data_IF_885365629845
#
_entry.id   IF_885365629845
#
_cell.length_a   1.000
_cell.length_b   1.000
_cell.length_c   1.000
_cell.angle_alpha   90.00
_cell.angle_beta   90.00
_cell.angle_gamma   90.00
#
_symmetry.space_group_name_H-M   'P 1'
#
loop_
_entity.id
_entity.type
_entity.pdbx_description
1 polymer ?
#
# COMPACT_ATOMS: atom_id res chain seq x y z
N UNK A 1 37.86 -46.87 37.35
CA UNK A 1 38.46 -45.49 37.73
C UNK A 1 36.99 -44.96 37.52
N UNK A 2 35.78 -44.94 38.86
CA UNK A 2 34.89 -44.40 38.80
C UNK A 2 34.60 -42.73 38.84
N UNK A 3 33.93 -42.62 37.37
CA UNK A 3 33.41 -41.12 37.06
C UNK A 3 32.65 -40.59 38.98
N UNK A 4 32.92 -39.47 39.51
CA UNK A 4 32.35 -39.19 40.50
C UNK A 4 31.18 -38.63 39.77
N UNK A 5 29.79 -38.96 40.22
CA UNK A 5 28.59 -38.73 39.70
C UNK A 5 28.71 -37.13 40.32
N UNK A 6 28.08 -36.22 38.78
CA UNK A 6 27.72 -35.08 38.77
C UNK A 6 26.73 -34.46 40.46
N UNK A 7 28.00 -33.42 41.19
CA UNK A 7 27.28 -32.90 41.94
C UNK A 7 25.96 -32.38 41.66
N UNK A 8 24.85 -32.50 42.43
CA UNK A 8 23.65 -31.72 41.99
C UNK A 8 23.38 -30.15 42.40
N UNK A 9 24.38 -29.31 42.72
CA UNK A 9 24.82 -28.27 42.70
C UNK A 9 24.96 -27.66 41.34
N UNK A 10 25.78 -28.50 40.61
CA UNK A 10 26.90 -27.99 39.58
C UNK A 10 25.79 -28.41 38.01
N UNK A 11 25.39 -29.61 38.11
CA UNK A 11 23.93 -29.75 37.21
C UNK A 11 22.80 -28.53 37.42
N UNK A 12 22.41 -28.13 38.36
CA UNK A 12 21.54 -27.07 39.11
C UNK A 12 22.04 -25.63 38.21
N UNK A 13 23.23 -25.17 38.53
CA UNK A 13 23.93 -24.39 38.08
C UNK A 13 24.40 -24.36 36.21
N UNK A 14 24.71 -25.63 36.11
CA UNK A 14 24.65 -25.77 34.38
C UNK A 14 23.25 -25.42 33.86
N UNK A 15 22.45 -25.77 34.02
CA UNK A 15 20.78 -25.69 34.38
C UNK A 15 20.34 -24.02 33.91
N UNK A 16 20.74 -23.41 35.21
CA UNK A 16 20.13 -22.05 35.24
C UNK A 16 20.82 -20.99 34.08
N UNK A 17 22.40 -21.46 34.03
CA UNK A 17 23.32 -20.60 33.15
C UNK A 17 22.75 -20.86 31.40
N UNK A 18 22.31 -22.18 31.54
CA UNK A 18 21.54 -22.53 30.20
C UNK A 18 20.33 -21.85 29.77
N UNK A 19 19.24 -21.72 30.75
CA UNK A 19 17.94 -21.08 31.02
C UNK A 19 18.15 -19.58 30.87
N UNK A 20 19.38 -18.63 31.53
CA UNK A 20 19.69 -17.60 31.19
C UNK A 20 20.30 -17.40 29.66
N UNK A 21 20.90 -18.26 29.61
CA UNK A 21 21.14 -17.75 28.13
C UNK A 21 19.92 -18.14 26.91
N UNK A 22 18.99 -18.81 27.07
CA UNK A 22 17.91 -19.07 26.43
C UNK A 22 17.36 -17.76 26.57
N UNK A 23 16.86 -17.23 27.84
CA UNK A 23 16.15 -16.19 27.68
C UNK A 23 16.47 -14.74 27.47
N UNK A 24 17.98 -14.71 26.88
CA UNK A 24 19.06 -13.83 26.77
C UNK A 24 18.74 -13.46 25.05
N UNK A 25 18.67 -14.80 24.34
CA UNK A 25 18.41 -15.12 22.93
C UNK A 25 16.61 -14.91 22.44
N UNK A 26 16.15 -14.88 23.64
CA UNK A 26 14.71 -15.77 23.28
C UNK A 26 14.25 -13.50 23.62
N UNK A 27 14.95 -12.72 24.36
CA UNK A 27 14.98 -11.54 24.35
C UNK A 27 15.23 -10.79 23.03
N UNK A 28 16.60 -11.31 22.86
CA UNK A 28 17.13 -10.24 21.84
C UNK A 28 15.97 -10.67 20.11
N UNK A 29 15.86 -12.35 20.40
CA UNK A 29 14.47 -12.25 19.33
C UNK A 29 13.21 -11.31 19.11
N UNK A 30 12.59 -10.80 20.62
CA UNK A 30 11.73 -10.47 21.10
C UNK A 30 11.86 -9.27 20.36
N UNK A 31 13.10 -9.00 21.21
CA UNK A 31 13.80 -7.18 20.59
C UNK A 31 13.55 -6.69 18.96
N UNK A 32 13.74 -7.65 18.13
CA UNK A 32 14.09 -7.50 16.62
C UNK A 32 12.65 -7.69 16.05
N UNK A 33 11.79 -8.66 16.71
CA UNK A 33 10.46 -8.83 15.78
C UNK A 33 9.29 -7.52 16.34
N UNK A 34 9.43 -7.20 17.01
CA UNK A 34 8.68 -6.34 18.03
C UNK A 34 8.72 -5.22 16.99
N UNK A 35 9.74 -4.23 16.85
CA UNK A 35 9.19 -2.73 16.03
C UNK A 35 8.89 -3.52 14.76
N UNK A 36 9.37 -4.13 13.89
CA UNK A 36 8.73 -4.73 12.39
C UNK A 36 7.13 -5.23 12.49
N UNK A 37 6.66 -5.90 13.63
CA UNK A 37 5.04 -5.75 14.15
C UNK A 37 4.29 -4.87 14.42
N UNK A 38 4.93 -4.05 15.31
CA UNK A 38 4.39 -3.13 15.73
C UNK A 38 3.85 -1.33 14.81
N UNK A 39 4.89 -1.47 13.92
CA UNK A 39 4.91 -0.08 12.95
C UNK A 39 5.40 -0.74 11.83
N UNK A 40 6.24 -1.36 11.41
CA UNK A 40 6.82 -1.46 9.83
C UNK A 40 5.51 -1.90 8.75
N UNK A 41 4.92 -3.69 9.44
CA UNK A 41 3.60 -4.13 9.18
C UNK A 41 2.71 -3.62 8.48
N UNK A 42 2.46 -3.07 9.63
CA UNK A 42 0.87 -1.74 9.69
C UNK A 42 1.31 -0.74 8.44
N UNK A 43 2.45 -0.05 8.63
CA UNK A 43 2.93 1.11 7.92
C UNK A 43 2.99 0.77 6.26
N UNK A 44 3.30 -0.75 5.66
CA UNK A 44 3.29 -1.26 4.71
C UNK A 44 2.04 -1.24 3.91
N UNK A 45 1.16 -2.22 5.17
CA UNK A 45 -0.03 -2.49 4.43
C UNK A 45 -1.32 -1.04 4.21
N UNK A 46 -0.94 0.16 5.25
CA UNK A 46 -1.13 1.51 5.23
C UNK A 46 -1.09 1.88 3.72
N UNK A 47 0.54 2.11 3.50
CA UNK A 47 0.94 2.49 2.15
C UNK A 47 0.46 2.08 0.65
N UNK A 48 0.17 0.12 1.14
CA UNK A 48 -0.52 -0.35 -0.22
C UNK A 48 -1.79 -0.31 -0.28
N UNK A 49 -2.47 -0.08 0.33
CA UNK A 49 -3.88 0.49 0.65
C UNK A 49 -4.09 2.27 -0.05
N UNK A 50 -2.71 2.50 0.17
CA UNK A 50 -3.35 3.78 -0.47
C UNK A 50 -2.59 3.56 -2.17
N UNK A 51 -1.47 2.97 -2.32
CA UNK A 51 -1.28 2.93 -3.25
C UNK A 51 -2.61 2.37 -4.37
N UNK A 52 -3.26 1.58 -3.82
CA UNK A 52 -4.28 0.84 -4.40
C UNK A 52 -5.86 1.91 -4.80
N UNK A 53 -5.52 2.83 -3.81
CA UNK A 53 -6.67 4.04 -3.83
C UNK A 53 -6.60 4.72 -4.63
N UNK A 54 -5.11 5.39 -5.35
CA UNK A 54 -4.56 6.40 -5.99
C UNK A 54 -4.41 5.53 -7.41
N UNK A 55 -4.14 4.31 -7.32
CA UNK A 55 -4.40 3.65 -9.03
C UNK A 55 -5.81 3.84 -9.39
N UNK A 56 -6.50 3.11 -8.69
CA UNK A 56 -7.89 3.26 -9.08
C UNK A 56 -8.54 4.44 -9.13
N UNK A 57 -8.55 5.62 -8.20
CA UNK A 57 -8.29 6.81 -8.63
C UNK A 57 -7.96 7.60 -10.27
N UNK A 58 -7.37 7.08 -10.59
CA UNK A 58 -6.23 7.33 -11.42
C UNK A 58 -6.86 6.78 -12.91
N UNK A 59 -7.03 5.64 -12.37
CA UNK A 59 -7.97 4.97 -13.63
C UNK A 59 -9.53 4.99 -14.10
N UNK A 60 -9.61 5.06 -12.87
CA UNK A 60 -11.19 5.95 -13.37
C UNK A 60 -11.38 7.52 -14.11
N UNK A 61 -10.35 8.31 -13.96
CA UNK A 61 -10.44 9.44 -14.42
C UNK A 61 -9.35 9.06 -15.83
N UNK A 62 -9.10 8.34 -16.02
CA UNK A 62 -8.57 8.18 -17.80
C UNK A 62 -9.82 7.54 -18.34
N UNK A 63 -10.89 7.02 -17.66
CA UNK A 63 -11.62 6.19 -18.15
C UNK A 63 -13.04 7.57 -18.28
N UNK A 64 -13.03 8.48 -17.50
CA UNK A 64 -13.83 9.43 -17.48
C UNK A 64 -13.46 10.61 -18.97
N UNK A 65 -12.09 10.47 -19.09
CA UNK A 65 -11.57 11.46 -20.14
C UNK A 65 -11.72 10.37 -21.46
N UNK A 66 -11.46 8.87 -21.63
CA UNK A 66 -12.05 8.39 -22.65
C UNK A 66 -13.11 8.22 -23.09
N UNK A 67 -14.03 8.09 -22.29
CA UNK A 67 -15.48 8.70 -22.24
C UNK A 67 -15.86 9.94 -23.32
N UNK A 68 -15.28 10.62 -22.70
CA UNK A 68 -15.47 12.30 -23.15
C UNK A 68 -14.79 12.09 -24.64
N UNK A 69 -13.54 11.94 -24.73
CA UNK A 69 -13.25 11.39 -25.83
C UNK A 69 -14.02 10.68 -27.11
N UNK A 70 -14.98 9.79 -26.84
CA UNK A 70 -16.01 9.20 -27.53
C UNK A 70 -17.26 10.19 -27.64
N UNK A 71 -17.88 10.92 -26.77
CA UNK A 71 -18.50 11.80 -26.91
C UNK A 71 -18.22 13.44 -28.40
N UNK A 72 -17.06 13.78 -27.73
CA UNK A 72 -16.77 14.74 -29.05
C UNK A 72 -15.72 13.90 -30.28
N UNK A 73 -15.69 12.28 -30.36
CA UNK A 73 -15.87 11.88 -31.58
C UNK A 73 -17.02 11.91 -32.03
N UNK A 74 -18.06 11.52 -31.62
CA UNK A 74 -19.51 11.48 -31.75
C UNK A 74 -19.63 12.55 -32.50
N UNK A 75 -19.47 13.68 -31.79
CA UNK A 75 -20.16 15.48 -31.78
C UNK A 75 -18.65 15.61 -33.86
N UNK A 76 -17.66 15.62 -33.53
CA UNK A 76 -17.02 15.70 -34.80
C UNK A 76 -17.99 14.77 -36.18
N UNK A 77 -17.82 13.42 -35.86
CA UNK A 77 -18.62 12.95 -36.71
C UNK A 77 -20.18 13.88 -37.51
N UNK A 78 -20.76 13.61 -36.56
CA UNK A 78 -21.88 14.49 -36.77
C UNK A 78 -21.54 15.46 -37.31
N UNK A 79 -20.50 16.39 -37.18
CA UNK A 79 -19.99 17.97 -38.12
C UNK A 79 -19.55 17.52 -39.29
N UNK A 80 -18.76 16.57 -39.50
CA UNK A 80 -17.88 15.97 -40.99
C UNK A 80 -19.43 15.41 -41.35
N UNK A 81 -20.29 14.57 -41.17
CA UNK A 81 -21.57 14.66 -42.16
C UNK A 81 -22.26 15.70 -42.56
N UNK A 82 -22.32 16.79 -41.93
CA UNK A 82 -22.91 18.32 -41.70
C UNK A 82 -22.20 18.97 -43.49
N UNK A 83 -21.04 18.54 -42.79
CA UNK A 83 -19.65 19.39 -43.92
C UNK A 83 -20.03 18.58 -45.42
N UNK A 84 -20.22 17.26 -45.10
CA UNK A 84 -20.31 16.79 -46.38
C UNK A 84 -21.52 16.76 -47.29
N UNK A 85 -22.40 17.02 -46.31
CA UNK A 85 -23.58 17.61 -47.31
C UNK A 85 -23.42 18.64 -47.96
N UNK A 86 -22.57 19.96 -47.53
CA UNK A 86 -22.98 20.87 -48.23
C UNK A 86 -21.27 21.22 -49.51
N UNK A 87 -20.63 20.21 -49.21
CA UNK A 87 -19.49 20.03 -50.74
C UNK A 87 -20.48 19.64 -52.33
N UNK A 88 -19.12 20.57 -52.85
CA UNK A 88 -19.80 20.15 -54.15
C UNK A 88 -19.30 18.69 -55.25
N UNK A 89 -20.52 18.30 -55.30
CA UNK A 89 -20.53 16.96 -55.78
C UNK A 89 -19.31 16.43 -56.66
N UNK A 90 -18.33 17.83 -57.18
CA UNK A 90 -17.44 16.89 -58.25
C UNK A 90 -16.31 17.38 -57.99
N UNK A 91 -15.96 17.83 -56.73
CA UNK A 91 -14.86 18.15 -55.77
C UNK A 91 -13.93 17.10 -54.95
N UNK A 92 -13.43 16.71 -56.14
CA UNK A 92 -12.77 14.86 -55.72
C UNK A 92 -11.76 15.33 -54.54
N UNK A 93 -10.91 16.90 -54.21
CA UNK A 93 -9.88 16.81 -53.43
C UNK A 93 -10.78 17.22 -52.23
N UNK A 94 -11.58 17.89 -52.14
CA UNK A 94 -12.49 18.49 -50.75
C UNK A 94 -13.04 16.99 -50.43
N UNK A 95 -13.22 15.97 -50.95
CA UNK A 95 -13.95 14.72 -51.27
C UNK A 95 -12.72 13.43 -50.28
N UNK A 96 -11.81 13.97 -51.49
CA UNK A 96 -10.44 12.74 -50.29
C UNK A 96 -10.12 13.63 -49.23
N UNK A 97 -9.84 14.93 -48.94
CA UNK A 97 -9.97 15.83 -47.34
C UNK A 97 -10.50 14.98 -46.21
N UNK A 98 -12.02 15.17 -46.64
CA UNK A 98 -13.32 14.57 -45.85
C UNK A 98 -12.96 13.50 -45.58
N UNK A 99 -12.68 12.13 -46.33
CA UNK A 99 -12.49 10.77 -46.32
C UNK A 99 -11.41 10.23 -45.22
N UNK A 100 -10.40 11.63 -45.48
CA UNK A 100 -9.15 11.15 -44.08
C UNK A 100 -9.74 12.10 -43.19
N UNK A 101 -10.32 12.55 -43.19
CA UNK A 101 -11.19 13.56 -41.65
C UNK A 101 -11.96 12.40 -40.83
N UNK A 102 -12.45 11.80 -41.73
CA UNK A 102 -13.92 10.56 -41.61
C UNK A 102 -12.78 9.87 -40.81
N UNK A 103 -11.69 8.78 -41.26
CA UNK A 103 -11.04 7.81 -41.26
C UNK A 103 -10.05 8.22 -40.03
N UNK A 104 -9.57 9.21 -39.93
CA UNK A 104 -8.99 10.03 -38.79
C UNK A 104 -9.92 10.19 -37.25
N UNK A 105 -11.27 10.53 -37.25
CA UNK A 105 -11.94 10.26 -36.15
C UNK A 105 -12.33 9.28 -36.02
N UNK A 106 -12.67 8.41 -36.56
CA UNK A 106 -13.19 6.87 -36.63
C UNK A 106 -12.02 6.23 -36.05
N UNK A 107 -10.97 6.46 -36.27
CA UNK A 107 -9.45 5.67 -35.81
C UNK A 107 -9.29 6.72 -34.03
N UNK A 108 -9.64 7.51 -33.90
CA UNK A 108 -9.66 8.26 -32.37
C UNK A 108 -10.75 7.36 -31.48
N UNK A 109 -12.00 7.22 -31.87
CA UNK A 109 -12.68 6.32 -31.53
C UNK A 109 -12.47 4.93 -31.12
N UNK A 110 -11.59 4.17 -31.86
CA UNK A 110 -11.34 3.15 -31.84
C UNK A 110 -9.55 3.10 -30.81
N UNK A 111 -9.13 4.27 -30.50
CA UNK A 111 -8.04 4.60 -29.43
C UNK A 111 -8.84 4.61 -28.38
N UNK A 112 -9.75 5.41 -28.13
CA UNK A 112 -10.66 5.45 -26.66
C UNK A 112 -11.17 3.96 -26.72
N UNK A 113 -12.00 3.42 -27.52
CA UNK A 113 -12.45 1.63 -26.50
C UNK A 113 -11.50 0.79 -26.41
N UNK A 114 -9.77 0.85 -27.03
CA UNK A 114 -8.47 0.63 -26.40
C UNK A 114 -8.51 0.91 -25.24
N UNK A 115 -8.30 1.95 -25.17
CA UNK A 115 -7.67 2.33 -23.48
C UNK A 115 -8.60 1.98 -22.73
N UNK A 116 -9.81 2.07 -22.33
CA UNK A 116 -10.95 1.41 -21.52
C UNK A 116 -10.80 0.16 -21.57
N UNK A 117 -10.98 -0.50 -22.45
CA UNK A 117 -10.51 -2.14 -22.33
C UNK A 117 -9.23 -2.11 -21.91
N UNK A 118 -8.00 -1.56 -21.78
CA UNK A 118 -6.76 -1.55 -21.51
C UNK A 118 -6.79 -0.94 -19.68
N UNK A 119 -7.90 -0.35 -19.37
CA UNK A 119 -8.20 -0.31 -17.96
C UNK A 119 -8.63 -1.56 -16.84
N UNK A 120 -9.41 -2.45 -17.72
CA UNK A 120 -9.45 -3.42 -16.91
C UNK A 120 -8.50 -4.36 -15.81
N UNK A 121 -7.24 -4.16 -15.88
CA UNK A 121 -5.92 -4.59 -15.28
C UNK A 121 -6.14 -3.95 -13.76
N UNK A 122 -7.09 -2.75 -13.76
CA UNK A 122 -7.17 -2.08 -12.27
C UNK A 122 -7.67 -3.07 -10.98
N UNK A 123 -8.82 -3.46 -11.82
CA UNK A 123 -9.51 -4.80 -10.83
C UNK A 123 -8.18 -5.94 -9.97
N UNK A 124 -7.99 -6.35 -10.95
CA UNK A 124 -7.09 -7.30 -11.07
C UNK A 124 -5.66 -6.50 -10.15
N UNK A 125 -5.84 -5.53 -10.39
CA UNK A 125 -4.03 -5.27 -9.76
C UNK A 125 -4.88 -4.75 -7.87
N UNK A 126 -6.16 -3.99 -7.84
CA UNK A 126 -6.33 -4.06 -6.05
C UNK A 126 -6.62 -5.19 -5.48
N UNK A 127 -6.75 -6.07 -6.20
CA UNK A 127 -7.41 -7.80 -5.98
C UNK A 127 -5.79 -8.16 -5.45
N UNK A 128 -4.96 -7.95 -5.99
CA UNK A 128 -3.61 -8.40 -5.98
C UNK A 128 -3.00 -7.79 -4.64
N UNK A 129 -2.97 -5.93 -4.30
CA UNK A 129 -2.90 -5.60 -3.75
C UNK A 129 -3.22 -5.84 -2.38
N UNK A 130 -4.78 -5.82 -2.52
CA UNK A 130 -5.48 -6.19 -1.16
C UNK A 130 -5.05 -8.03 -0.57
N UNK A 131 -5.16 -8.88 -1.82
CA UNK A 131 -4.59 -10.20 -1.27
C UNK A 131 -3.18 -9.90 -0.32
N UNK A 132 -2.10 -9.10 -1.05
CA UNK A 132 -0.93 -9.16 -0.26
C UNK A 132 -0.97 -8.33 1.23
N UNK A 133 -1.72 -7.21 1.45
CA UNK A 133 -2.21 -6.81 2.55
C UNK A 133 -2.56 -7.50 3.79
N UNK A 134 -3.49 -8.47 3.33
CA UNK A 134 -4.17 -9.65 3.83
C UNK A 134 -3.47 -10.59 4.76
N UNK A 135 -2.39 -10.75 3.61
CA UNK A 135 -1.26 -12.18 3.75
C UNK A 135 -0.14 -10.75 4.95
N UNK A 136 -0.09 -10.22 4.73
CA UNK A 136 0.89 -9.46 5.59
C UNK A 136 0.05 -9.16 7.13
N UNK A 137 -1.29 -8.53 7.55
CA UNK A 137 -1.96 -8.83 8.35
C UNK A 137 -2.20 -10.47 9.02
N UNK A 138 -1.85 -11.40 8.56
CA UNK A 138 -2.21 -12.68 9.31
C UNK A 138 -0.65 -13.07 9.85
N UNK A 139 0.80 -12.84 9.19
CA UNK A 139 1.80 -11.90 9.59
C UNK A 139 2.28 -11.47 10.49
N UNK A 140 1.44 -10.45 10.58
CA UNK A 140 1.28 -9.67 11.82
C UNK A 140 0.68 -10.08 13.16
N UNK A 141 -0.74 -10.91 12.52
CA UNK A 141 -1.36 -11.27 13.81
C UNK A 141 -0.19 -12.81 14.44
N UNK A 142 0.10 -13.11 13.62
CA UNK A 142 1.41 -14.49 14.11
C UNK A 142 2.24 -13.92 14.72
N UNK A 143 3.10 -13.15 14.56
CA UNK A 143 4.17 -12.39 15.30
C UNK A 143 3.56 -11.72 16.75
N UNK A 144 2.21 -11.15 16.48
CA UNK A 144 1.21 -11.02 17.86
C UNK A 144 1.17 -12.01 18.54
N UNK A 145 0.93 -13.05 18.31
CA UNK A 145 0.78 -14.39 19.14
C UNK A 145 1.65 -14.88 19.94
N UNK A 146 3.22 -15.21 19.21
CA UNK A 146 4.10 -15.05 19.39
C UNK A 146 4.53 -14.10 20.65
N UNK A 147 4.97 -12.95 20.47
CA UNK A 147 5.19 -11.93 20.69
C UNK A 147 4.45 -11.98 22.54
N UNK A 148 3.22 -12.07 22.52
CA UNK A 148 2.14 -12.12 23.34
C UNK A 148 2.64 -13.42 24.62
N UNK A 149 2.90 -14.73 23.62
CA UNK A 149 3.46 -16.11 24.40
C UNK A 149 4.61 -15.70 25.17
N UNK A 150 5.88 -14.64 24.75
CA UNK A 150 6.66 -14.70 25.03
C UNK A 150 7.04 -13.21 26.52
N UNK A 151 6.09 -12.46 26.28
CA UNK A 151 5.40 -11.59 27.12
C UNK A 151 5.38 -11.71 28.68
N UNK A 152 4.15 -12.64 28.23
CA UNK A 152 3.94 -13.51 29.74
C UNK A 152 4.63 -14.46 30.40
N UNK A 153 5.33 -14.92 29.84
CA UNK A 153 6.79 -15.95 30.44
C UNK A 153 7.68 -15.09 31.19
N UNK A 154 8.21 -14.13 30.49
CA UNK A 154 8.79 -12.68 30.74
C UNK A 154 8.64 -11.74 32.03
N UNK A 155 7.36 -11.86 32.83
CA UNK A 155 6.19 -11.46 33.44
C UNK A 155 6.00 -12.19 34.57
N UNK A 156 6.48 -13.48 34.19
CA UNK A 156 6.22 -14.51 35.47
C UNK A 156 7.65 -14.91 36.44
N UNK A 157 8.50 -13.81 36.56
CA UNK A 157 9.58 -13.55 37.40
C UNK A 157 10.20 -12.40 38.08
N UNK A 158 8.87 -11.17 37.79
CA UNK A 158 9.12 -10.12 38.52
C UNK A 158 8.29 -9.44 39.69
N UNK A 159 8.15 -9.87 40.62
CA UNK A 159 7.50 -9.44 41.99
C UNK A 159 7.29 -7.74 41.45
N UNK A 160 6.15 -6.85 41.30
CA UNK A 160 6.03 -5.24 42.22
C UNK A 160 6.79 -4.59 41.24
N UNK A 161 7.21 -3.43 40.16
CA UNK A 161 7.42 -1.89 40.68
C UNK A 161 6.35 -1.44 39.46
N UNK A 162 5.83 -0.11 40.63
CA UNK A 162 5.51 1.11 39.95
C UNK A 162 4.59 1.20 38.81
N UNK A 163 3.02 1.72 39.69
CA UNK A 163 2.32 1.95 38.32
C UNK A 163 3.08 3.59 37.96
N UNK A 164 3.21 4.04 36.65
CA UNK A 164 3.56 5.20 36.19
C UNK A 164 2.26 5.91 35.64
N UNK A 165 1.86 6.78 36.09
CA UNK A 165 0.68 7.96 35.62
C UNK A 165 0.69 7.96 33.77
N UNK A 166 -0.24 8.21 33.07
CA UNK A 166 -0.16 8.41 31.85
C UNK A 166 0.79 9.59 31.68
N UNK A 167 1.65 10.10 30.60
CA UNK A 167 1.95 11.12 30.10
C UNK A 167 0.47 11.96 29.37
N UNK A 168 0.14 12.80 30.00
CA UNK A 168 -1.50 13.35 29.09
C UNK A 168 -0.65 14.18 27.70
N UNK A 169 -0.97 13.81 26.66
CA UNK A 169 -1.00 13.94 24.98
C UNK A 169 -0.42 15.54 24.98
N UNK A 170 0.80 15.47 24.44
CA UNK A 170 1.58 16.92 24.22
C UNK A 170 1.89 16.58 22.59
N UNK A 171 1.27 15.69 22.14
CA UNK A 171 1.26 15.20 20.54
C UNK A 171 1.29 16.70 19.64
N UNK A 172 0.08 17.28 20.32
CA UNK A 172 -0.15 18.53 19.25
C UNK A 172 0.72 19.44 19.06
N UNK A 173 1.81 19.70 19.74
CA UNK A 173 2.32 21.14 19.93
C UNK A 173 3.91 21.06 19.12
N UNK A 174 4.06 19.53 19.18
CA UNK A 174 5.36 19.23 18.21
C UNK A 174 5.01 19.63 16.60
N UNK A 175 3.62 19.02 16.40
CA UNK A 175 3.12 18.88 14.72
C UNK A 175 3.19 20.78 14.47
N UNK A 176 2.60 21.44 15.00
CA UNK A 176 1.78 22.85 14.93
C UNK A 176 3.33 23.19 14.54
N UNK A 177 4.30 23.43 15.40
CA UNK A 177 5.64 24.23 15.90
C UNK A 177 6.62 23.99 13.88
N UNK A 178 6.48 22.86 13.70
CA UNK A 178 7.15 22.39 12.63
C UNK A 178 6.29 22.92 10.95
N UNK A 179 4.81 22.95 11.41
CA UNK A 179 3.76 23.63 9.87
C UNK A 179 4.48 24.94 10.39
N UNK A 180 4.78 25.39 11.70
CA UNK A 180 4.12 27.11 11.24
C UNK A 180 5.93 27.68 10.62
N UNK A 181 7.21 26.56 11.07
CA UNK A 181 8.30 26.97 10.52
C UNK A 181 8.79 26.56 8.78
N UNK A 182 7.79 25.82 8.73
CA UNK A 182 8.28 25.41 7.09
C UNK A 182 7.07 26.38 5.98
N UNK A 183 6.09 27.05 6.65
CA UNK A 183 5.74 28.14 6.35
C UNK A 183 6.08 29.23 6.39
N UNK A 184 7.48 29.67 7.27
CA UNK A 184 8.21 31.02 7.59
C UNK A 184 9.19 31.03 6.72
N UNK A 185 10.18 29.66 5.97
CA UNK A 185 10.71 29.57 4.75
C UNK A 185 10.59 29.91 3.52
N UNK A 186 9.20 29.80 3.86
CA UNK A 186 8.90 30.10 2.16
C UNK A 186 8.38 31.69 1.94
N UNK A 187 8.34 32.22 2.85
CA UNK A 187 8.38 33.62 2.40
C UNK A 187 9.66 34.28 2.17
#
# INVERSE_FOLDING_TARGET
MAQPLPNAAEVLSQLSESLNRMLELLQVMVSTIRPPSANTLPSVTATLSGIAQATEHAALRVLDEAEAIQDDQARLTAALERLRAKLPPRDTEAAAVWAEAAACSSALSARALKIMAAMEFQDLTAQHIERTVASIEDVRERLHRVLALFDLHLHEGDTAVAAVPPPMLTANQAGQALADQLLAERR
#
